data_IF_443723219464
#
_entry.id   IF_443723219464
#
_cell.length_a   1.000
_cell.length_b   1.000
_cell.length_c   1.000
_cell.angle_alpha   90.00
_cell.angle_beta   90.00
_cell.angle_gamma   90.00
#
_symmetry.space_group_name_H-M   'P 1'
#
loop_
_entity.id
_entity.type
_entity.pdbx_description
1 polymer ?
#
# COMPACT_ATOMS: atom_id res chain seq x y z
N UNK A 1 8.45 5.78 15.96
CA UNK A 1 8.48 6.98 15.88
C UNK A 1 7.36 7.16 14.70
N UNK A 2 6.76 8.92 14.70
CA UNK A 2 5.64 8.93 13.68
C UNK A 2 6.40 8.91 12.62
N UNK A 3 5.89 8.18 11.21
CA UNK A 3 6.39 8.41 10.11
C UNK A 3 5.43 9.27 9.13
N UNK A 4 4.06 9.01 8.93
CA UNK A 4 3.34 10.15 8.32
C UNK A 4 2.58 10.19 9.53
N UNK A 5 1.98 12.01 9.31
CA UNK A 5 0.95 12.44 9.87
C UNK A 5 -0.06 13.12 8.63
N UNK A 6 -1.31 12.90 9.21
CA UNK A 6 -2.37 13.23 8.30
C UNK A 6 -3.51 14.10 9.04
N UNK A 7 -3.63 15.20 8.81
CA UNK A 7 -4.40 16.55 9.91
C UNK A 7 -5.30 17.23 8.85
N UNK A 8 -6.72 16.94 9.46
CA UNK A 8 -8.09 17.69 9.05
C UNK A 8 -8.12 17.71 7.58
N UNK A 9 -7.68 16.12 6.96
CA UNK A 9 -7.65 16.41 5.53
C UNK A 9 -8.92 16.03 5.04
N UNK A 10 -9.48 17.21 3.98
CA UNK A 10 -10.52 16.83 3.06
C UNK A 10 -10.35 16.89 1.75
N UNK A 11 -11.25 15.94 0.76
CA UNK A 11 -10.57 16.17 -0.74
C UNK A 11 -11.91 16.07 -1.07
N UNK A 12 -12.13 16.79 -2.62
CA UNK A 12 -13.22 16.13 -3.74
C UNK A 12 -13.03 16.42 -4.95
N UNK A 13 -13.18 15.47 -5.54
CA UNK A 13 -12.85 15.60 -6.99
C UNK A 13 -13.26 16.88 -7.66
N UNK A 14 -13.05 16.95 -8.98
CA UNK A 14 -13.34 18.21 -9.32
C UNK A 14 -15.09 18.19 -10.04
N UNK A 15 -15.38 16.90 -10.12
CA UNK A 15 -16.68 16.97 -10.64
C UNK A 15 -17.48 16.25 -9.50
N UNK A 16 -17.45 16.44 -8.04
CA UNK A 16 -18.18 15.27 -7.52
C UNK A 16 -18.44 16.64 -6.95
N UNK A 17 -20.22 15.88 -5.82
CA UNK A 17 -21.10 17.08 -5.21
C UNK A 17 -21.00 16.97 -4.36
N UNK A 18 -19.96 16.23 -3.42
CA UNK A 18 -19.51 15.93 -2.00
C UNK A 18 -18.57 15.86 -2.06
N UNK A 19 -17.76 15.78 -0.74
CA UNK A 19 -16.15 15.30 -0.26
C UNK A 19 -16.22 13.79 -0.29
N UNK A 20 -15.13 13.50 -0.74
CA UNK A 20 -14.78 12.31 -0.84
C UNK A 20 -14.13 11.55 0.18
N UNK A 21 -13.31 12.26 0.81
CA UNK A 21 -12.24 12.76 2.33
C UNK A 21 -13.09 13.70 3.05
N UNK A 22 -13.82 13.29 4.29
CA UNK A 22 -14.19 14.20 5.11
C UNK A 22 -13.16 14.18 6.38
N UNK A 23 -12.82 15.63 6.74
CA UNK A 23 -11.98 15.10 8.13
C UNK A 23 -11.07 14.38 8.41
N UNK A 24 -10.22 13.88 7.63
CA UNK A 24 -9.70 12.66 7.99
C UNK A 24 -8.00 12.97 8.88
N UNK A 25 -7.97 12.34 10.21
CA UNK A 25 -6.82 12.40 10.86
C UNK A 25 -6.47 10.98 11.38
N UNK A 26 -4.96 10.86 10.58
CA UNK A 26 -4.54 9.51 10.48
C UNK A 26 -2.70 9.69 10.95
N UNK A 27 -2.70 8.79 11.59
CA UNK A 27 -0.67 8.94 12.19
C UNK A 27 -0.20 7.14 11.98
N UNK A 28 0.85 7.14 11.27
CA UNK A 28 1.26 6.27 10.92
C UNK A 28 2.57 5.84 11.62
N UNK A 29 3.56 5.05 12.81
CA UNK A 29 4.30 4.80 12.94
C UNK A 29 5.37 3.81 12.11
N UNK A 30 6.59 4.32 12.06
CA UNK A 30 7.53 3.49 11.30
C UNK A 30 7.61 2.00 12.17
N UNK A 31 7.48 0.90 11.01
CA UNK A 31 7.67 -0.30 11.42
C UNK A 31 5.72 -0.47 11.47
N UNK A 32 5.14 -0.11 11.19
CA UNK A 32 3.40 0.09 11.56
C UNK A 32 3.05 -1.03 10.10
N UNK A 33 2.80 -2.26 10.69
CA UNK A 33 1.70 -2.87 9.39
C UNK A 33 0.11 -2.32 9.59
N UNK A 34 -0.45 -1.34 8.91
CA UNK A 34 -1.57 -1.16 8.90
C UNK A 34 -2.84 -1.61 7.80
N UNK A 35 -3.81 -2.50 8.27
CA UNK A 35 -4.50 -2.34 7.50
C UNK A 35 -5.67 -1.49 7.43
N UNK A 36 -6.29 -1.40 6.08
CA UNK A 36 -7.28 -0.52 5.97
C UNK A 36 -8.16 -0.99 5.42
N UNK A 37 -9.29 -1.13 5.95
CA UNK A 37 -10.61 -1.42 5.61
C UNK A 37 -12.17 -0.95 5.51
N UNK A 38 -12.79 -1.27 4.13
CA UNK A 38 -14.09 -0.40 4.34
C UNK A 38 -14.94 -0.97 3.24
N UNK A 39 -16.02 -0.43 2.59
CA UNK A 39 -16.86 -1.02 1.87
C UNK A 39 -16.17 0.04 -0.17
N UNK A 40 -16.54 -0.74 -0.93
CA UNK A 40 -15.94 -0.09 -2.18
C UNK A 40 -16.77 1.09 -2.40
N UNK A 41 -15.82 2.06 -3.25
CA UNK A 41 -16.53 3.36 -2.97
C UNK A 41 -16.16 4.21 -1.37
N UNK A 42 -15.71 3.79 -0.39
CA UNK A 42 -15.87 4.23 1.09
C UNK A 42 -14.53 5.51 1.23
N UNK A 43 -13.56 5.31 0.07
CA UNK A 43 -12.67 6.57 0.07
C UNK A 43 -11.34 5.89 -0.40
N UNK A 44 -10.89 4.90 0.39
CA UNK A 44 -9.60 4.05 1.09
C UNK A 44 -8.27 4.36 -0.37
N UNK A 45 -8.64 4.28 -1.92
CA UNK A 45 -7.82 4.35 -2.48
C UNK A 45 -7.44 6.23 -2.89
N UNK A 46 -8.56 6.81 -2.57
CA UNK A 46 -8.21 8.08 -2.64
C UNK A 46 -7.74 8.76 -1.44
N UNK A 47 -7.93 7.76 -0.11
CA UNK A 47 -6.81 8.03 0.59
C UNK A 47 -5.34 8.04 0.25
N UNK A 48 -4.82 6.76 0.31
CA UNK A 48 -4.22 5.94 -0.12
C UNK A 48 -2.84 6.84 -1.44
N UNK A 49 -4.17 8.03 -1.78
CA UNK A 49 -3.59 8.49 -3.03
C UNK A 49 -2.90 10.10 -2.45
N UNK A 50 -3.66 10.13 -1.52
CA UNK A 50 -3.16 11.57 -0.81
C UNK A 50 -2.14 11.63 -0.28
N UNK A 51 -1.39 10.50 0.23
CA UNK A 51 -0.68 10.33 0.99
C UNK A 51 0.69 10.13 -0.01
N UNK A 52 0.82 10.65 -1.57
CA UNK A 52 1.76 10.49 -2.26
C UNK A 52 1.87 11.40 -3.52
N UNK A 53 2.41 12.91 -3.17
CA UNK A 53 1.99 13.69 -3.68
C UNK A 53 1.98 13.72 -5.46
N UNK A 54 3.01 12.17 -6.16
CA UNK A 54 2.35 12.38 -7.30
C UNK A 54 1.62 12.16 -8.05
N UNK A 55 0.40 11.15 -6.97
CA UNK A 55 -0.66 10.76 -7.59
C UNK A 55 -1.90 11.79 -6.96
N UNK A 56 -1.60 12.56 -6.22
CA UNK A 56 -2.90 13.86 -6.13
C UNK A 56 -3.89 13.55 -7.12
N UNK A 57 -5.06 12.94 -7.19
CA UNK A 57 -5.88 13.54 -8.23
C UNK A 57 -6.34 15.12 -8.31
N UNK A 58 -7.08 15.18 -9.58
CA UNK A 58 -8.04 16.74 -9.51
C UNK A 58 -8.76 16.95 -8.69
N UNK A 59 -8.81 17.88 -8.07
CA UNK A 59 -10.08 18.31 -7.20
C UNK A 59 -9.51 19.45 -5.99
N UNK A 60 -10.41 19.89 -5.29
CA UNK A 60 -10.31 21.10 -3.86
C UNK A 60 -9.57 19.40 -3.20
N UNK A 61 -8.50 20.12 -2.49
CA UNK A 61 -7.73 19.80 -1.27
C UNK A 61 -7.26 21.06 -0.08
N UNK A 62 -7.63 20.07 1.48
CA UNK A 62 -7.17 20.73 2.10
C UNK A 62 -7.25 20.03 3.64
N UNK A 63 -6.39 20.79 4.37
CA UNK A 63 -5.73 20.32 5.75
C UNK A 63 -3.89 19.83 5.02
N UNK A 64 -3.81 19.12 5.96
CA UNK A 64 -1.83 18.76 5.68
C UNK A 64 -1.75 17.08 5.94
N UNK A 65 -0.80 17.09 5.01
CA UNK A 65 0.08 15.59 5.25
C UNK A 65 1.63 16.03 5.08
N UNK A 66 2.02 15.28 6.46
CA UNK A 66 3.40 15.28 6.61
C UNK A 66 4.17 14.05 6.81
N UNK A 67 5.13 13.71 5.94
CA UNK A 67 6.41 13.02 6.12
C UNK A 67 7.16 12.62 7.17
N UNK A 68 7.56 12.54 8.28
CA UNK A 68 8.59 12.66 8.97
C UNK A 68 9.11 14.14 9.14
N UNK A 69 7.45 14.91 9.85
CA UNK A 69 7.85 15.88 10.35
C UNK A 69 7.74 17.08 8.96
N UNK A 70 8.36 16.83 7.46
CA UNK A 70 7.75 17.37 6.33
C UNK A 70 6.91 17.53 5.71
N UNK A 71 6.21 18.79 5.03
CA UNK A 71 5.23 18.98 4.57
C UNK A 71 5.63 17.82 2.97
N UNK A 72 4.24 17.64 2.82
CA UNK A 72 4.42 16.33 1.39
C UNK A 72 4.47 16.97 0.23
N UNK A 73 3.76 18.11 0.05
CA UNK A 73 3.78 19.14 -0.90
C UNK A 73 5.18 19.57 -1.47
N UNK A 74 6.06 19.47 -0.18
CA UNK A 74 7.58 20.00 -0.54
C UNK A 74 8.47 18.81 -0.59
N UNK A 75 8.66 17.72 -0.46
CA UNK A 75 9.22 16.94 -0.94
C UNK A 75 9.59 17.02 -2.82
N UNK A 76 10.70 16.84 -3.05
CA UNK A 76 11.32 16.82 -4.51
C UNK A 76 10.45 15.35 -4.91
N UNK A 77 10.27 15.19 -6.36
CA UNK A 77 9.95 14.18 -7.33
C UNK A 77 10.73 12.70 -7.28
N UNK A 78 12.37 12.66 -6.84
CA UNK A 78 13.48 11.92 -6.83
C UNK A 78 12.94 11.29 -4.85
N UNK A 79 12.88 12.06 -4.02
CA UNK A 79 12.70 12.25 -2.75
C UNK A 79 11.40 11.05 -2.21
N UNK A 80 10.10 11.75 -2.50
CA UNK A 80 9.32 11.31 -2.88
C UNK A 80 8.83 9.65 -3.14
N UNK A 81 9.88 9.40 -4.23
CA UNK A 81 9.87 8.50 -5.15
C UNK A 81 10.44 7.38 -4.37
N UNK A 82 11.88 7.92 -3.56
CA UNK A 82 12.65 7.27 -2.57
C UNK A 82 12.22 6.73 -1.55
N UNK A 83 11.54 7.46 -0.91
CA UNK A 83 10.60 7.35 0.46
C UNK A 83 9.51 6.35 0.33
N UNK A 84 8.34 7.20 -0.58
CA UNK A 84 7.27 6.50 -0.59
C UNK A 84 6.87 5.30 -1.34
N UNK A 85 6.61 4.12 -1.26
CA UNK A 85 6.71 3.11 -2.07
C UNK A 85 4.80 3.37 -2.68
N UNK A 86 4.05 3.19 -4.08
CA UNK A 86 2.86 2.65 -4.28
C UNK A 86 3.03 1.63 -5.06
N UNK A 87 2.12 0.24 -4.38
CA UNK A 87 1.18 -0.46 -5.24
C UNK A 87 0.16 -0.36 -5.80
N UNK A 88 -0.21 -0.27 -7.40
CA UNK A 88 -2.01 -0.78 -7.55
C UNK A 88 -2.52 -2.24 -7.39
N UNK A 89 -3.38 -2.00 -7.69
CA UNK A 89 -4.76 -2.81 -8.03
C UNK A 89 -4.15 -3.88 -9.08
N UNK A 90 -4.43 -3.02 -10.25
CA UNK A 90 -4.06 -3.39 -11.18
C UNK A 90 -2.31 -3.21 -11.72
N UNK A 91 -1.68 -4.55 -11.90
CA UNK A 91 0.00 -4.44 -12.45
C UNK A 91 -0.03 -3.94 -14.01
N UNK A 92 -0.69 -4.28 -14.12
CA UNK A 92 -0.48 -3.79 -16.10
C UNK A 92 -0.67 -1.93 -16.30
N UNK A 93 -1.26 -1.32 -14.86
CA UNK A 93 -1.44 0.14 -15.05
C UNK A 93 0.07 1.03 -14.76
N UNK A 94 1.04 -0.20 -13.95
CA UNK A 94 1.91 0.35 -13.37
C UNK A 94 3.24 -0.44 -13.96
N UNK A 95 3.23 -1.50 -14.43
CA UNK A 95 4.26 -1.59 -15.73
C UNK A 95 4.72 -0.94 -16.68
N UNK A 96 5.92 -0.75 -16.95
CA UNK A 96 6.06 0.52 -18.23
C UNK A 96 7.34 -0.29 -19.12
N UNK A 97 7.84 -1.61 -18.87
CA UNK A 97 8.87 -1.77 -19.34
C UNK A 97 8.47 -3.43 -20.46
N UNK A 98 9.17 -3.81 -21.00
CA UNK A 98 8.77 -4.44 -21.95
C UNK A 98 9.53 -5.86 -21.33
N UNK A 99 10.55 -5.87 -20.58
CA UNK A 99 11.25 -7.05 -19.45
C UNK A 99 11.15 -6.75 -18.47
N UNK A 100 11.73 -7.66 -17.53
CA UNK A 100 11.57 -7.79 -15.96
C UNK A 100 12.84 -7.04 -15.36
N UNK A 101 13.99 -7.08 -16.42
CA UNK A 101 15.16 -6.72 -15.83
C UNK A 101 15.06 -4.96 -15.84
N UNK A 102 14.31 -4.38 -17.32
CA UNK A 102 14.38 -3.05 -17.90
C UNK A 102 13.33 -2.83 -17.11
N UNK A 103 11.80 -3.14 -16.01
CA UNK A 103 11.09 -3.05 -15.21
C UNK A 103 11.91 -2.12 -14.23
N UNK A 104 13.10 -3.39 -13.28
CA UNK A 104 13.58 -3.09 -12.08
C UNK A 104 14.78 -1.75 -12.18
N UNK A 105 15.69 -1.86 -13.70
CA UNK A 105 16.31 -0.84 -13.69
C UNK A 105 15.96 0.28 -13.80
N UNK A 106 14.68 0.66 -14.56
CA UNK A 106 13.87 1.95 -14.54
C UNK A 106 13.90 2.89 -13.96
N UNK A 107 13.28 1.89 -12.76
CA UNK A 107 12.75 2.99 -11.05
C UNK A 107 14.32 3.29 -10.74
N UNK A 108 15.53 2.69 -11.06
CA UNK A 108 16.55 3.32 -10.37
C UNK A 108 17.19 4.20 -11.21
N UNK A 109 16.98 4.21 -12.36
CA UNK A 109 17.57 4.98 -13.90
C UNK A 109 16.91 5.97 -13.41
N UNK A 110 15.62 6.55 -13.53
CA UNK A 110 14.61 7.58 -13.20
C UNK A 110 14.92 8.22 -11.86
N UNK A 111 16.04 7.75 -10.90
CA UNK A 111 16.31 8.51 -9.20
C UNK A 111 17.61 8.66 -9.55
N UNK A 112 18.51 8.38 -10.76
CA UNK A 112 19.86 8.94 -11.30
C UNK A 112 20.62 7.64 -10.63
N UNK A 113 20.67 6.72 -9.97
CA UNK A 113 21.63 5.77 -9.61
C UNK A 113 22.46 5.16 -10.68
N UNK A 114 23.59 5.01 -10.82
CA UNK A 114 24.61 4.30 -11.56
C UNK A 114 24.59 3.48 -11.69
N UNK A 115 25.54 3.02 -12.75
CA UNK A 115 25.00 1.63 -13.40
C UNK A 115 25.45 0.14 -12.44
N UNK A 116 26.70 0.68 -11.45
CA UNK A 116 27.38 -0.15 -10.99
C UNK A 116 26.40 -0.49 -9.65
N UNK A 117 25.68 0.46 -8.93
CA UNK A 117 24.50 -0.16 -7.98
C UNK A 117 23.38 -0.44 -8.84
N UNK A 118 22.86 -0.01 -9.90
CA UNK A 118 21.47 -0.54 -10.50
C UNK A 118 22.27 -1.99 -10.22
N UNK A 119 23.17 -2.76 -11.15
CA UNK A 119 23.63 -3.80 -11.07
C UNK A 119 23.24 -4.94 -10.25
N UNK A 120 24.28 -4.36 -8.69
CA UNK A 120 23.77 -4.73 -7.51
C UNK A 120 22.71 -4.87 -7.00
N UNK A 121 21.98 -4.04 -6.45
CA UNK A 121 20.62 -3.68 -6.42
C UNK A 121 19.65 -4.61 -7.16
N UNK A 122 19.80 -4.63 -8.10
CA UNK A 122 18.84 -5.58 -8.95
C UNK A 122 19.35 -7.00 -8.68
N UNK A 123 20.48 -7.62 -8.72
CA UNK A 123 21.08 -9.11 -8.15
C UNK A 123 20.78 -9.35 -6.58
N UNK A 124 20.43 -8.35 -6.08
CA UNK A 124 19.76 -8.30 -4.43
C UNK A 124 18.14 -8.45 -4.71
N UNK A 125 17.17 -7.76 -5.68
CA UNK A 125 15.93 -8.10 -5.44
C UNK A 125 15.49 -9.45 -6.22
N UNK A 126 16.42 -9.63 -7.52
CA UNK A 126 16.27 -11.03 -7.64
C UNK A 126 16.75 -12.11 -7.13
N UNK A 127 17.19 -12.36 -5.70
CA UNK A 127 17.56 -12.97 -5.12
C UNK A 127 16.50 -13.48 -3.62
N UNK A 128 16.07 -11.77 -3.73
CA UNK A 128 15.09 -12.06 -2.83
C UNK A 128 13.75 -12.52 -3.18
N UNK A 129 13.06 -12.09 -4.24
CA UNK A 129 11.91 -12.14 -5.07
C UNK A 129 12.05 -14.01 -5.79
N UNK A 130 13.24 -14.07 -5.69
CA UNK A 130 13.71 -15.46 -6.27
C UNK A 130 13.23 -15.45 -8.06
N UNK A 131 13.44 -14.35 -8.80
CA UNK A 131 13.14 -14.17 -9.94
C UNK A 131 14.38 -14.44 -11.39
N UNK A 132 15.17 -15.78 -10.84
CA UNK A 132 16.34 -15.75 -11.41
C UNK A 132 15.68 -16.36 -12.92
N UNK A 133 14.51 -17.10 -12.83
CA UNK A 133 14.14 -17.72 -14.15
C UNK A 133 13.45 -16.63 -14.82
N UNK A 134 12.83 -15.62 -14.56
CA UNK A 134 11.40 -14.59 -14.88
C UNK A 134 12.73 -13.41 -15.45
N UNK A 135 14.07 -13.42 -14.90
CA UNK A 135 14.49 -11.57 -15.19
C UNK A 135 14.91 -11.39 -16.35
N UNK A 136 14.69 -12.17 -17.55
CA UNK A 136 14.87 -12.24 -19.04
C UNK A 136 13.66 -12.15 -19.58
N UNK A 137 12.50 -12.01 -18.92
CA UNK A 137 11.37 -12.37 -19.38
C UNK A 137 10.84 -11.46 -19.74
N UNK A 138 9.60 -11.44 -20.97
CA UNK A 138 8.73 -10.31 -21.32
C UNK A 138 7.67 -10.55 -20.74
N UNK A 139 7.73 -8.83 -20.40
CA UNK A 139 6.43 -8.82 -18.83
C UNK A 139 5.00 -9.50 -19.12
N UNK A 140 4.67 -9.56 -20.79
CA UNK A 140 3.14 -9.86 -21.44
C UNK A 140 3.37 -11.52 -21.17
N UNK A 141 4.27 -12.29 -20.95
CA UNK A 141 4.76 -13.64 -20.56
C UNK A 141 4.05 -14.12 -19.28
N UNK A 142 4.37 -12.91 -18.27
CA UNK A 142 4.19 -13.30 -16.84
C UNK A 142 2.58 -13.79 -16.76
N UNK A 143 2.32 -14.53 -15.50
CA UNK A 143 1.14 -14.04 -15.41
C UNK A 143 0.71 -13.19 -14.03
N UNK A 144 -0.40 -13.23 -13.63
CA UNK A 144 -0.69 -11.81 -12.86
C UNK A 144 -0.53 -12.04 -11.46
N UNK A 145 -0.28 -13.09 -11.12
CA UNK A 145 0.50 -12.69 -9.70
C UNK A 145 2.16 -12.43 -10.10
N UNK A 146 2.60 -12.96 -11.19
CA UNK A 146 4.30 -12.69 -11.19
C UNK A 146 4.80 -11.24 -11.61
N UNK A 147 3.48 -11.08 -12.37
CA UNK A 147 3.29 -9.40 -12.71
C UNK A 147 3.09 -8.15 -11.18
N UNK A 148 2.23 -8.77 -10.59
CA UNK A 148 2.49 -7.95 -8.95
C UNK A 148 3.39 -8.04 -8.38
N UNK A 149 4.01 -9.22 -8.26
CA UNK A 149 5.07 -9.51 -7.55
C UNK A 149 6.19 -8.52 -8.10
N UNK A 150 6.30 -8.07 -9.89
CA UNK A 150 7.65 -7.63 -10.35
C UNK A 150 7.06 -5.85 -9.99
N UNK A 151 5.75 -5.55 -9.92
CA UNK A 151 5.66 -4.34 -9.70
C UNK A 151 6.24 -3.88 -7.71
N UNK A 152 5.75 -5.20 -7.25
CA UNK A 152 6.07 -4.96 -5.95
C UNK A 152 7.76 -4.78 -5.77
N UNK A 153 8.59 -5.68 -6.61
CA UNK A 153 10.02 -5.17 -7.03
C UNK A 153 10.28 -4.44 -6.75
N UNK A 154 10.15 -3.56 -8.38
CA UNK A 154 9.96 -1.95 -9.07
C UNK A 154 9.91 -1.14 -7.74
N UNK A 155 9.17 -0.97 -7.20
CA UNK A 155 9.12 -0.11 -5.97
C UNK A 155 9.68 -0.31 -5.10
N UNK A 156 10.21 -1.66 -4.40
CA UNK A 156 10.67 -1.66 -3.18
C UNK A 156 12.61 -1.71 -3.89
N UNK A 157 12.59 -1.69 -4.90
CA UNK A 157 14.34 -1.57 -5.05
C UNK A 157 15.15 -0.34 -4.81
N UNK A 158 13.87 0.82 -5.02
CA UNK A 158 14.25 1.83 -4.23
C UNK A 158 14.28 2.43 -2.80
N UNK A 159 14.33 1.44 -1.86
CA UNK A 159 14.33 0.68 -0.79
C UNK A 159 13.43 1.61 -0.04
N UNK A 160 11.76 2.30 -0.37
CA UNK A 160 10.98 3.19 0.55
C UNK A 160 10.85 2.56 2.21
N UNK A 161 11.07 3.99 2.79
CA UNK A 161 10.46 4.12 3.99
C UNK A 161 8.86 3.55 4.50
N UNK A 162 8.08 3.87 3.32
CA UNK A 162 6.81 3.25 3.66
C UNK A 162 6.17 3.06 2.40
N UNK A 163 5.21 1.68 2.48
CA UNK A 163 5.03 1.27 1.34
C UNK A 163 3.43 1.44 1.45
N UNK A 164 2.89 1.56 0.30
CA UNK A 164 1.04 2.24 0.22
C UNK A 164 0.81 1.46 -0.79
N UNK A 165 -0.14 0.00 -0.58
CA UNK A 165 -0.45 -0.91 -1.64
C UNK A 165 -2.23 -0.79 -1.57
N UNK A 166 -2.85 -0.94 -2.63
CA UNK A 166 -4.86 -0.84 -2.81
C UNK A 166 -4.80 -1.44 -4.00
N UNK A 167 -5.43 -2.44 -2.92
CA UNK A 167 -5.98 -3.76 -2.99
C UNK A 167 -5.30 -4.66 -3.78
N UNK A 168 -3.59 -5.04 -3.64
CA UNK A 168 -2.98 -5.36 -4.01
C UNK A 168 -3.28 -7.38 -4.97
N UNK A 169 -4.08 -7.73 -4.21
CA UNK A 169 -4.56 -8.93 -4.66
C UNK A 169 -5.77 -9.13 -5.27
N UNK A 170 -6.22 -8.00 -5.57
CA UNK A 170 -7.84 -8.49 -5.97
C UNK A 170 -7.91 -8.89 -7.39
N UNK A 171 -6.99 -8.87 -8.24
CA UNK A 171 -6.61 -10.05 -9.23
C UNK A 171 -6.16 -11.13 -8.93
N UNK A 172 -5.53 -11.46 -7.93
CA UNK A 172 -4.47 -12.94 -7.89
C UNK A 172 -5.64 -13.85 -7.67
N UNK A 173 -5.13 -15.12 -7.86
CA UNK A 173 -5.66 -16.31 -7.71
C UNK A 173 -5.16 -16.72 -6.21
N UNK A 174 -6.26 -17.40 -5.36
CA UNK A 174 -5.53 -17.68 -4.11
C UNK A 174 -4.06 -18.15 -3.56
N UNK A 175 -3.41 -18.85 -4.55
CA UNK A 175 -1.59 -19.93 -4.84
C UNK A 175 -0.94 -18.11 -4.36
N UNK A 176 -1.75 -17.38 -5.70
CA UNK A 176 -1.13 -16.50 -5.74
C UNK A 176 -0.62 -15.11 -4.65
N UNK A 177 -1.68 -15.12 -3.68
CA UNK A 177 -2.46 -14.37 -3.32
C UNK A 177 -1.73 -14.77 -1.90
N UNK A 178 -1.50 -16.03 -1.32
CA UNK A 178 -0.55 -16.67 -0.26
C UNK A 178 1.22 -16.12 -0.33
N UNK A 179 1.16 -15.97 -1.77
CA UNK A 179 3.15 -16.06 -2.28
C UNK A 179 2.82 -14.69 -2.08
N UNK A 180 2.40 -13.88 -2.47
CA UNK A 180 2.34 -12.29 -2.50
C UNK A 180 2.46 -11.74 -0.70
N UNK A 181 1.01 -12.16 -0.19
CA UNK A 181 1.28 -11.92 0.98
C UNK A 181 2.42 -12.21 2.38
N UNK A 182 2.72 -13.82 1.58
CA UNK A 182 4.03 -14.39 2.46
C UNK A 182 5.27 -13.57 2.28
N UNK A 183 5.29 -13.10 0.94
CA UNK A 183 6.68 -11.88 0.68
C UNK A 183 6.47 -10.35 1.31
N UNK A 184 5.21 -10.07 1.27
CA UNK A 184 4.76 -8.49 1.61
C UNK A 184 5.41 -8.78 3.38
N UNK A 185 4.99 -10.22 4.27
CA UNK A 185 5.67 -10.09 5.63
C UNK A 185 7.16 -10.46 5.65
N UNK A 186 7.90 -10.86 4.72
CA UNK A 186 9.00 -10.92 4.99
C UNK A 186 9.82 -9.36 4.51
N UNK A 187 9.18 -8.91 3.70
CA UNK A 187 9.75 -7.30 2.92
C UNK A 187 9.17 -6.70 4.23
N UNK A 188 8.29 -6.67 5.56
CA UNK A 188 8.48 -6.05 7.12
C UNK A 188 9.00 -6.51 7.68
N UNK A 189 8.98 -7.73 7.46
CA UNK A 189 10.33 -8.26 9.03
C UNK A 189 11.84 -8.33 8.90
N UNK A 190 11.69 -7.92 7.48
CA UNK A 190 13.52 -8.46 7.44
C UNK A 190 13.89 -7.26 6.54
N UNK A 191 12.72 -6.26 5.95
CA UNK A 191 13.58 -5.04 5.42
C UNK A 191 12.63 -3.65 6.44
N UNK A 192 12.37 -4.15 7.53
CA UNK A 192 11.91 -3.12 8.77
C UNK A 192 10.95 -2.08 7.65
N UNK A 193 10.56 -1.92 6.77
CA UNK A 193 9.42 -0.62 5.81
C UNK A 193 8.26 -1.39 6.82
N UNK A 194 7.40 0.35 6.36
CA UNK A 194 6.40 0.51 7.10
C UNK A 194 4.95 0.38 6.36
N UNK A 195 4.10 -0.24 6.47
CA UNK A 195 3.23 -0.53 5.40
C UNK A 195 1.82 -0.17 5.79
N UNK A 196 1.06 0.31 4.18
CA UNK A 196 -0.56 0.56 4.76
C UNK A 196 -1.14 0.06 3.60
N UNK A 197 -1.80 -0.80 3.88
CA UNK A 197 -2.49 -1.54 2.57
C UNK A 197 -4.13 -1.55 3.07
N UNK A 198 -4.82 -1.35 1.91
CA UNK A 198 -5.97 -1.56 1.50
C UNK A 198 -6.76 -3.15 1.23
N UNK A 199 -7.37 -3.48 1.46
CA UNK A 199 -7.67 -4.78 1.06
C UNK A 199 -9.35 -5.07 1.52
N UNK A 200 -9.93 -6.37 1.01
CA UNK A 200 -11.28 -6.91 1.37
C UNK A 200 -10.75 -7.75 1.85
N UNK A 201 -10.29 -9.07 1.70
CA UNK A 201 -9.85 -10.46 2.15
C UNK A 201 -9.02 -10.14 3.61
N UNK A 202 -9.32 -9.92 4.65
CA UNK A 202 -8.54 -10.23 5.58
C UNK A 202 -7.94 -11.71 6.30
N UNK A 203 -7.93 -12.68 5.57
CA UNK A 203 -7.71 -14.02 6.50
C UNK A 203 -6.06 -14.08 6.86
N UNK A 204 -5.34 -13.55 5.64
CA UNK A 204 -4.29 -14.05 5.39
C UNK A 204 -3.09 -12.37 6.33
N UNK A 205 -4.06 -11.50 6.08
CA UNK A 205 -3.21 -10.16 6.50
C UNK A 205 -3.87 -9.95 8.01
N UNK A 206 -4.82 -10.11 8.34
CA UNK A 206 -5.02 -9.61 10.16
C UNK A 206 -3.83 -10.49 10.98
N UNK A 207 -3.36 -11.62 10.68
CA UNK A 207 -2.50 -11.71 12.09
C UNK A 207 -1.20 -10.82 11.67
N UNK A 208 -1.06 -10.47 10.52
CA UNK A 208 0.26 -9.43 10.23
C UNK A 208 0.26 -8.09 10.83
N UNK A 209 -1.10 -7.55 10.83
CA UNK A 209 -1.73 -6.06 11.10
C UNK A 209 -1.35 -5.69 12.49
N UNK A 210 -0.41 -4.99 12.69
CA UNK A 210 -0.66 -4.45 14.35
C UNK A 210 -2.02 -3.10 14.27
N UNK A 211 -2.50 -2.33 13.01
CA UNK A 211 -2.98 -0.94 13.04
C UNK A 211 -4.07 -1.49 12.37
N UNK A 212 -4.98 -1.03 12.21
CA UNK A 212 -6.54 -1.08 11.67
C UNK A 212 -7.27 0.41 11.75
N UNK A 213 -7.17 0.53 10.48
CA UNK A 213 -8.06 1.69 10.24
C UNK A 213 -9.08 1.30 9.39
N UNK A 214 -10.62 1.79 8.92
CA UNK A 214 -11.40 1.71 9.41
C UNK A 214 -12.76 2.67 8.17
N UNK A 215 -12.56 2.91 7.14
CA UNK A 215 -13.15 3.79 6.76
C UNK A 215 -14.56 3.55 5.91
N UNK A 216 -15.44 4.45 6.13
CA UNK A 216 -17.45 4.57 5.50
C UNK A 216 -17.31 6.09 5.23
N UNK A 217 -17.89 6.12 3.95
CA UNK A 217 -17.87 7.71 3.14
C UNK A 217 -17.23 8.20 3.43
N UNK A 218 -15.78 8.13 3.02
CA UNK A 218 -14.95 9.01 3.38
C UNK A 218 -14.56 9.95 4.42
N UNK A 219 -15.32 8.88 5.36
CA UNK A 219 -14.55 9.12 7.14
C UNK A 219 -13.96 8.01 7.57
N UNK A 220 -12.58 8.51 9.00
CA UNK A 220 -12.22 7.40 9.37
C UNK A 220 -13.38 7.20 10.40
N UNK A 221 -13.68 5.93 10.52
CA UNK A 221 -14.63 5.90 11.89
C UNK A 221 -13.69 5.00 13.17
N UNK A 222 -12.53 4.36 12.65
CA UNK A 222 -12.22 4.15 13.85
C UNK A 222 -10.15 4.08 13.22
N UNK A 223 -9.60 4.30 14.32
CA UNK A 223 -8.05 4.08 13.81
C UNK A 223 -7.49 3.71 14.96
N UNK A 224 -6.68 2.90 15.40
CA UNK A 224 -6.30 2.07 16.69
C UNK A 224 -5.48 0.77 16.52
N UNK A 225 -5.23 -0.05 17.31
CA UNK A 225 -4.81 -1.66 17.05
C UNK A 225 -5.96 -2.40 17.03
N UNK A 226 -5.31 -3.72 16.65
CA UNK A 226 -5.67 -4.25 15.67
C UNK A 226 -7.21 -5.21 16.40
N UNK A 227 -6.62 -5.77 18.10
CA UNK A 227 -7.91 -5.88 18.64
C UNK A 227 -9.36 -4.90 18.75
N UNK A 228 -9.00 -3.52 19.05
CA UNK A 228 -10.03 -2.67 19.23
C UNK A 228 -10.77 -2.66 17.99
N UNK A 229 -10.10 -2.18 16.64
CA UNK A 229 -10.47 -1.84 15.44
C UNK A 229 -11.66 -3.70 14.78
N UNK A 230 -11.23 -4.25 15.79
CA UNK A 230 -12.09 -5.91 15.20
C UNK A 230 -13.35 -5.81 16.24
N UNK A 231 -13.16 -5.60 17.50
CA UNK A 231 -14.29 -5.03 18.24
C UNK A 231 -15.22 -3.84 17.62
N UNK A 232 -14.62 -2.83 17.53
CA UNK A 232 -15.48 -1.59 16.76
C UNK A 232 -15.94 -2.45 15.29
N UNK A 233 -15.16 -2.75 14.16
CA UNK A 233 -15.69 -3.50 13.19
C UNK A 233 -17.29 -4.72 13.50
N UNK A 234 -16.98 -5.06 14.49
CA UNK A 234 -17.49 -6.45 14.84
C UNK A 234 -19.00 -5.64 15.62
N UNK A 235 -19.37 -4.63 15.73
CA UNK A 235 -20.62 -3.79 16.71
C UNK A 235 -21.28 -3.51 14.86
N UNK A 236 -20.81 -3.30 14.34
CA UNK A 236 -21.40 -2.65 12.85
C UNK A 236 -21.53 -3.83 12.31
N UNK A 237 -22.58 -4.55 11.38
CA UNK A 237 -23.03 -5.56 10.87
C UNK A 237 -22.36 -5.45 9.52
N UNK A 238 -22.56 -4.09 8.79
CA UNK A 238 -21.28 -4.58 7.78
C UNK A 238 -20.32 -4.48 7.45
N UNK A 239 -19.13 -3.65 8.45
CA UNK A 239 -18.20 -4.31 8.74
C UNK A 239 -17.44 -5.02 9.76
N UNK A 240 -18.78 -6.11 10.04
CA UNK A 240 -18.28 -7.62 10.64
C UNK A 240 -18.35 -8.70 9.81
N UNK A 241 -18.47 -8.12 8.08
CA UNK A 241 -18.96 -8.82 7.25
C UNK A 241 -17.25 -8.95 6.44
N UNK A 242 -15.93 -8.09 6.99
CA UNK A 242 -14.59 -7.91 6.75
C UNK A 242 -13.82 -8.66 7.18
N UNK A 243 -14.38 -9.01 8.61
CA UNK A 243 -13.62 -9.50 9.59
C UNK A 243 -13.78 -10.90 9.53
N UNK A 244 -12.77 -11.76 9.39
CA UNK A 244 -12.59 -13.01 9.25
C UNK A 244 -13.27 -13.85 10.40
N UNK A 245 -14.00 -14.94 10.40
CA UNK A 245 -14.76 -15.81 11.08
C UNK A 245 -14.50 -15.94 12.22
N UNK A 246 -13.45 -16.55 12.47
CA UNK A 246 -12.83 -16.96 13.65
C UNK A 246 -12.93 -15.26 14.54
N UNK A 247 -12.21 -14.56 14.65
CA UNK A 247 -11.82 -13.36 15.55
C UNK A 247 -13.23 -12.53 15.46
N UNK A 248 -14.04 -13.06 14.72
CA UNK A 248 -15.86 -12.08 14.48
C UNK A 248 -16.36 -13.08 15.58
N UNK A 249 -16.31 -14.21 15.84
CA UNK A 249 -17.30 -15.20 16.23
C UNK A 249 -16.85 -15.22 17.96
N UNK A 250 -15.53 -14.81 18.35
CA UNK A 250 -14.69 -14.59 19.31
C UNK A 250 -15.59 -13.39 19.99
N UNK A 251 -15.54 -11.98 19.03
CA UNK A 251 -15.71 -10.82 19.86
C UNK A 251 -17.43 -10.70 19.70
N UNK A 252 -18.13 -11.62 18.86
CA UNK A 252 -19.95 -11.69 18.96
C UNK A 252 -20.29 -12.21 20.22
N UNK A 253 -19.52 -12.86 20.97
CA UNK A 253 -20.05 -13.47 22.11
C UNK A 253 -19.93 -12.89 23.53
N UNK A 254 -18.84 -11.86 23.53
CA UNK A 254 -18.84 -11.26 24.82
C UNK A 254 -19.64 -9.49 24.82
#
# INVERSE_FOLDING_TARGET
VEILQVKDLFFKYALAKRDNLENINLNVNQGDFMLTIGDSGSGKTTLLKQLKKELWPVGERRGAVKFKHQSLSTLSPIESARRIGMVFQNPDDQIVMDTVIQELAFSLENVGEDSENIQRKIAEMVSFFGFQDILYASVNELSGGQKQLVNLAAVLILQPELLLLDEPTAQLDPIATKEFISLLQRVHDELGVTIMISEHQLDELLPLANRLCIMEEGKLTFTGNVEEGVQHAVQDQKMAEFIPEVPRLFWQKI
#
